data_IF_791862686384
#
_entry.id   IF_791862686384
#
_cell.length_a   1.000
_cell.length_b   1.000
_cell.length_c   1.000
_cell.angle_alpha   90.00
_cell.angle_beta   90.00
_cell.angle_gamma   90.00
#
_symmetry.space_group_name_H-M   'P 1'
#
loop_
_entity.id
_entity.type
_entity.pdbx_description
1 polymer ?
#
# COMPACT_ATOMS: atom_id res chain seq x y z
N UNK A 1 14.78 4.41 6.81
CA UNK A 1 14.17 3.33 6.19
C UNK A 1 14.05 3.10 4.87
N UNK A 2 14.53 1.59 4.51
CA UNK A 2 15.27 1.30 3.20
C UNK A 2 13.85 0.92 2.06
N UNK A 3 12.56 1.93 2.37
CA UNK A 3 11.73 2.01 1.78
C UNK A 3 10.62 0.71 1.59
N UNK A 4 10.53 -0.48 3.02
CA UNK A 4 10.21 -1.60 2.51
C UNK A 4 8.87 -1.49 3.53
N UNK A 5 7.88 -2.57 3.32
CA UNK A 5 6.74 -2.37 3.48
C UNK A 5 6.60 -2.66 5.27
N UNK A 6 6.74 -1.87 6.35
CA UNK A 6 6.24 -2.06 8.01
C UNK A 6 5.27 -3.29 8.03
N UNK A 7 3.86 -2.55 7.71
CA UNK A 7 2.72 -3.80 7.86
C UNK A 7 1.79 -3.48 6.80
N UNK A 8 1.08 -4.75 5.98
CA UNK A 8 -0.02 -4.72 5.31
C UNK A 8 -1.37 -5.09 5.58
N UNK A 9 -2.37 -5.47 5.47
CA UNK A 9 -3.82 -5.80 5.70
C UNK A 9 -4.57 -5.95 4.34
N UNK A 10 -5.25 -7.21 4.21
CA UNK A 10 -5.73 -7.41 3.08
C UNK A 10 -7.43 -8.27 3.34
N UNK A 11 -8.35 -7.51 3.53
CA UNK A 11 -9.67 -8.30 4.21
C UNK A 11 -10.75 -8.32 2.77
N UNK A 12 -11.66 -9.64 3.05
CA UNK A 12 -13.02 -9.29 1.93
C UNK A 12 -13.93 -8.21 3.55
N UNK A 13 -14.16 -6.97 2.57
CA UNK A 13 -15.07 -6.17 3.16
C UNK A 13 -16.50 -7.21 3.89
N UNK A 14 -17.17 -6.51 4.92
CA UNK A 14 -18.07 -7.47 5.78
C UNK A 14 -19.12 -6.92 5.42
N UNK A 15 -19.16 -5.67 4.83
CA UNK A 15 -20.66 -5.10 3.95
C UNK A 15 -20.88 -4.61 2.23
N UNK A 16 -21.98 -4.82 2.27
CA UNK A 16 -21.69 -5.00 0.58
C UNK A 16 -21.59 -3.14 0.38
N UNK A 17 -20.63 -3.27 -0.35
CA UNK A 17 -20.52 -1.91 -1.31
C UNK A 17 -21.24 -1.65 -2.69
N UNK A 18 -22.12 -0.44 -2.71
CA UNK A 18 -22.88 -0.80 -3.52
C UNK A 18 -22.16 0.02 -4.46
N UNK A 19 -21.34 0.67 -5.40
CA UNK A 19 -19.75 0.81 -5.92
C UNK A 19 -18.70 0.68 -5.68
N UNK A 20 -17.49 0.81 -6.93
CA UNK A 20 -16.15 0.80 -6.63
C UNK A 20 -16.13 2.36 -5.79
N UNK A 21 -16.80 2.87 -5.55
CA UNK A 21 -16.44 4.12 -5.17
C UNK A 21 -16.73 4.06 -3.62
N UNK A 22 -17.44 3.46 -3.12
CA UNK A 22 -17.97 2.84 -1.73
C UNK A 22 -16.86 2.11 -1.45
N UNK A 23 -16.75 0.77 -2.30
CA UNK A 23 -15.73 -0.12 -1.55
C UNK A 23 -14.68 0.69 -1.63
N UNK A 24 -13.89 1.58 -2.22
CA UNK A 24 -12.44 2.19 -1.84
C UNK A 24 -12.37 3.19 -0.51
N UNK A 25 -13.60 3.65 -0.51
CA UNK A 25 -13.82 4.52 0.71
C UNK A 25 -13.82 3.90 1.89
N UNK A 26 -14.39 2.65 2.26
CA UNK A 26 -14.61 1.65 3.30
C UNK A 26 -13.17 1.41 3.01
N UNK A 27 -11.91 0.97 2.26
CA UNK A 27 -10.70 0.86 2.48
C UNK A 27 -9.81 1.63 2.86
N UNK A 28 -10.66 3.08 1.85
CA UNK A 28 -9.51 4.45 2.92
C UNK A 28 -9.69 4.71 4.52
N UNK A 29 -11.30 3.94 5.04
CA UNK A 29 -11.24 4.28 6.03
C UNK A 29 -10.23 3.07 7.29
N UNK A 30 -10.16 1.97 7.00
CA UNK A 30 -9.64 1.11 7.70
C UNK A 30 -7.97 1.32 6.95
N UNK A 31 -7.44 1.69 6.54
CA UNK A 31 -6.42 2.78 6.42
C UNK A 31 -6.08 3.37 7.20
N UNK A 32 -6.61 4.49 7.26
CA UNK A 32 -7.13 6.03 8.12
C UNK A 32 -7.04 5.37 9.11
N UNK A 33 -7.25 4.39 9.52
CA UNK A 33 -7.88 4.39 11.07
C UNK A 33 -6.10 3.37 11.73
N UNK A 34 -5.31 2.69 10.55
CA UNK A 34 -3.84 1.97 10.91
C UNK A 34 -3.01 3.14 10.93
N UNK A 35 -3.29 4.17 9.84
CA UNK A 35 -2.13 5.04 10.25
C UNK A 35 -2.09 6.42 11.07
N UNK A 36 -3.47 6.10 11.60
CA UNK A 36 -3.38 7.27 12.77
C UNK A 36 -3.07 6.49 13.81
N UNK A 37 -3.35 5.34 13.84
CA UNK A 37 -2.69 3.97 14.93
C UNK A 37 -1.10 4.26 15.24
N UNK A 38 -0.77 4.01 13.68
CA UNK A 38 0.96 4.18 13.50
C UNK A 38 1.26 5.33 14.03
N UNK A 39 0.68 6.20 13.74
CA UNK A 39 1.36 7.71 13.80
C UNK A 39 1.42 7.95 15.52
N UNK A 40 0.57 7.73 16.26
CA UNK A 40 -0.08 8.03 17.48
C UNK A 40 1.35 7.00 17.96
N UNK A 41 1.60 5.85 17.99
CA UNK A 41 2.67 4.91 18.48
C UNK A 41 3.85 5.35 17.64
N UNK A 42 4.07 5.69 16.79
CA UNK A 42 5.80 6.31 16.43
C UNK A 42 5.80 7.90 17.21
N UNK A 43 4.78 9.08 17.41
CA UNK A 43 5.11 9.89 18.32
C UNK A 43 5.44 9.66 19.38
N UNK A 44 5.13 8.57 20.13
CA UNK A 44 5.36 7.70 21.66
C UNK A 44 6.58 7.27 21.37
N UNK A 45 7.43 6.85 20.91
CA UNK A 45 8.88 6.50 20.05
C UNK A 45 9.53 8.36 19.69
N UNK A 46 9.16 9.04 19.15
CA UNK A 46 10.07 10.47 19.39
C UNK A 46 10.37 10.51 18.12
N UNK A 47 9.77 9.14 17.31
CA UNK A 47 9.98 8.69 15.95
C UNK A 47 9.59 10.22 14.51
N UNK A 48 8.11 10.26 14.96
CA UNK A 48 7.21 11.51 14.11
C UNK A 48 6.87 12.69 15.27
N UNK A 49 6.56 13.55 14.93
CA UNK A 49 6.22 14.62 14.89
C UNK A 49 4.60 14.79 15.47
N UNK A 50 3.85 15.59 16.72
CA UNK A 50 2.89 15.56 17.11
C UNK A 50 1.95 16.35 15.39
N UNK A 51 2.30 17.15 14.88
CA UNK A 51 1.68 17.78 13.96
C UNK A 51 1.95 17.60 12.75
N UNK A 52 2.50 16.47 12.54
CA UNK A 52 2.95 15.75 11.50
C UNK A 52 2.20 14.91 10.60
N UNK A 53 1.24 15.34 9.60
CA UNK A 53 0.49 14.62 8.91
C UNK A 53 0.66 13.21 8.37
N UNK A 54 0.22 11.93 8.27
CA UNK A 54 0.40 10.86 7.82
C UNK A 54 -0.20 11.22 6.07
N UNK A 55 0.74 10.71 4.96
CA UNK A 55 0.06 11.02 3.83
C UNK A 55 -0.51 9.81 3.82
N UNK A 56 -1.60 9.45 3.01
CA UNK A 56 -2.35 8.35 2.64
C UNK A 56 -2.55 8.63 0.79
N UNK A 57 -2.53 7.47 0.08
CA UNK A 57 -2.26 7.65 -1.13
C UNK A 57 -3.45 6.74 -1.63
N UNK A 58 -4.62 7.53 -2.48
CA UNK A 58 -5.62 6.79 -3.78
C UNK A 58 -5.34 7.40 -4.67
N UNK A 59 -6.19 6.36 -5.46
CA UNK A 59 -6.40 6.52 -6.80
C UNK A 59 -7.89 6.79 -7.35
N UNK A 60 -8.76 6.30 -6.74
CA UNK A 60 -10.36 6.56 -6.74
C UNK A 60 -10.39 8.08 -6.34
N UNK A 61 -10.80 8.52 -7.65
CA UNK A 61 -11.11 10.19 -7.69
C UNK A 61 -12.43 10.40 -7.50
N UNK A 62 -13.30 9.48 -7.23
CA UNK A 62 -14.82 9.58 -6.14
C UNK A 62 -14.41 9.13 -4.64
N UNK A 63 -13.69 8.89 -4.40
CA UNK A 63 -13.35 8.51 -2.82
C UNK A 63 -12.53 9.70 -2.11
N UNK A 64 -11.69 10.20 -3.38
CA UNK A 64 -10.90 11.49 -3.07
C UNK A 64 -12.42 12.77 -3.16
N UNK A 65 -13.12 12.94 -3.94
CA UNK A 65 -14.50 13.44 -3.86
C UNK A 65 -15.10 13.76 -2.70
N UNK A 66 -15.53 12.68 -2.31
CA UNK A 66 -15.99 12.18 -1.12
C UNK A 66 -15.57 12.81 -0.07
N UNK A 67 -14.36 12.97 0.51
CA UNK A 67 -13.47 13.33 1.37
C UNK A 67 -13.84 14.73 1.37
N UNK A 68 -13.71 15.52 -0.05
CA UNK A 68 -13.19 16.70 0.09
C UNK A 68 -14.87 17.35 -0.42
N UNK A 69 -15.98 17.25 -0.63
CA UNK A 69 -17.37 17.23 -0.84
C UNK A 69 -18.15 16.86 0.60
N UNK A 70 -18.65 17.82 1.37
CA UNK A 70 -19.99 17.27 2.03
C UNK A 70 -21.43 16.70 1.29
N UNK A 71 -21.41 17.45 0.60
CA UNK A 71 -23.16 17.35 0.03
C UNK A 71 -23.16 16.07 -0.82
N UNK A 72 -22.54 15.14 -1.06
CA UNK A 72 -22.61 13.86 -1.86
C UNK A 72 -23.54 12.59 -1.02
N UNK A 73 -24.44 12.84 -0.75
CA UNK A 73 -25.68 11.44 -0.41
C UNK A 73 -26.19 11.42 0.80
N UNK A 74 -27.76 10.63 0.51
CA UNK A 74 -28.48 10.31 1.46
C UNK A 74 -28.30 8.73 1.65
N UNK A 75 -27.80 8.23 3.00
CA UNK A 75 -28.61 6.51 3.57
C UNK A 75 -27.28 5.97 3.67
N UNK A 76 -26.75 5.27 4.42
CA UNK A 76 -26.71 4.60 5.29
C UNK A 76 -26.27 4.51 6.87
N UNK A 77 -26.81 5.06 7.82
CA UNK A 77 -25.85 5.25 9.17
C UNK A 77 -24.50 4.88 9.40
N UNK A 78 -24.14 3.58 9.11
CA UNK A 78 -22.71 3.47 9.21
C UNK A 78 -21.76 3.81 7.91
N UNK A 79 -22.39 4.19 6.76
CA UNK A 79 -21.43 4.82 5.88
C UNK A 79 -20.99 6.19 6.50
N UNK A 80 -21.98 6.50 6.66
CA UNK A 80 -21.75 8.14 7.35
C UNK A 80 -20.76 8.53 8.29
N UNK A 81 -20.82 7.68 9.17
CA UNK A 81 -19.83 7.38 10.35
C UNK A 81 -18.59 6.94 9.93
N UNK A 82 -18.59 6.65 8.65
CA UNK A 82 -16.98 6.18 7.96
C UNK A 82 -16.98 7.48 7.32
N UNK A 83 -17.42 7.86 6.47
CA UNK A 83 -17.55 9.25 5.99
C UNK A 83 -16.81 10.30 6.91
N UNK A 84 -17.54 10.58 7.63
CA UNK A 84 -17.62 11.44 8.92
C UNK A 84 -15.95 11.25 9.44
N UNK A 85 -15.26 10.28 9.63
CA UNK A 85 -14.15 10.10 10.45
C UNK A 85 -12.79 10.16 9.79
N UNK A 86 -12.87 9.62 8.33
CA UNK A 86 -11.77 10.12 7.25
C UNK A 86 -12.18 11.73 7.20
N UNK A 87 -13.08 12.80 6.75
CA UNK A 87 -12.99 13.77 6.99
C UNK A 87 -12.57 14.60 7.93
N UNK A 88 -13.03 14.33 9.10
CA UNK A 88 -12.30 14.88 10.59
C UNK A 88 -10.99 14.49 10.20
N UNK A 89 -10.50 13.52 10.22
CA UNK A 89 -9.13 13.06 10.24
C UNK A 89 -8.41 13.70 9.10
N UNK A 90 -8.57 14.37 8.30
CA UNK A 90 -7.81 15.15 7.62
C UNK A 90 -8.52 16.87 7.93
N UNK A 91 -9.30 17.26 7.68
CA UNK A 91 -9.66 18.60 8.72
C UNK A 91 -8.86 18.17 9.87
N UNK A 92 -8.58 17.81 10.84
CA UNK A 92 -7.67 18.16 11.91
C UNK A 92 -5.90 18.36 11.27
N UNK A 93 -5.92 18.06 9.87
CA UNK A 93 -4.82 17.71 9.78
C UNK A 93 -3.74 16.20 10.21
N UNK A 94 -4.22 15.75 11.00
CA UNK A 94 -3.61 14.11 11.02
C UNK A 94 -3.30 13.22 9.64
N UNK A 95 -4.16 13.25 8.83
CA UNK A 95 -3.83 12.53 7.57
C UNK A 95 -4.12 13.70 6.26
N UNK A 96 -3.13 12.92 5.38
CA UNK A 96 -2.81 13.88 4.36
C UNK A 96 -3.04 13.03 2.70
N UNK A 97 -4.38 13.05 2.23
CA UNK A 97 -5.08 12.33 1.80
C UNK A 97 -4.36 13.22 0.30
N UNK A 98 -3.71 11.75 -0.67
CA UNK A 98 -2.95 12.40 -1.74
C UNK A 98 -3.40 11.49 -3.00
N UNK A 99 -3.64 12.23 -4.05
CA UNK A 99 -3.77 11.35 -5.51
C UNK A 99 -2.66 10.49 -5.59
N UNK A 100 -3.12 9.32 -6.34
CA UNK A 100 -2.18 8.36 -6.73
C UNK A 100 -2.15 7.72 -8.24
N UNK A 101 -1.60 8.18 -9.45
CA UNK A 101 -2.20 6.95 -10.55
C UNK A 101 -2.05 5.68 -9.98
N UNK A 102 -3.26 5.04 -10.33
CA UNK A 102 -3.43 3.22 -10.57
C UNK A 102 -2.26 2.71 -10.74
N UNK A 103 -1.19 2.93 -11.69
CA UNK A 103 -0.52 1.96 -12.09
C UNK A 103 0.84 2.33 -10.89
N UNK A 104 0.48 3.23 -10.15
CA UNK A 104 1.45 3.37 -9.25
C UNK A 104 0.92 3.06 -7.99
N UNK A 105 -0.27 2.48 -8.07
CA UNK A 105 -0.69 2.41 -6.44
C UNK A 105 -0.47 0.99 -5.86
N UNK A 106 0.61 0.84 -4.91
CA UNK A 106 1.10 -0.57 -4.42
C UNK A 106 -0.05 -1.29 -4.23
N UNK A 107 -1.10 -0.72 -3.60
CA UNK A 107 -2.02 -1.32 -2.64
C UNK A 107 -3.04 -2.48 -3.74
N UNK A 108 -2.43 -2.18 -4.95
CA UNK A 108 -3.48 -2.89 -6.02
C UNK A 108 -2.29 -4.37 -6.17
N UNK A 109 -1.08 -4.53 -6.47
CA UNK A 109 -0.42 -5.76 -6.10
C UNK A 109 -1.27 -6.97 -4.68
N UNK A 110 -2.12 -6.22 -3.85
CA UNK A 110 -2.74 -7.26 -2.91
C UNK A 110 -3.94 -7.46 -3.17
N UNK A 111 -4.31 -6.06 -3.44
CA UNK A 111 -6.01 -6.03 -4.00
C UNK A 111 -7.04 -6.93 -5.20
N UNK A 112 -6.14 -6.20 -6.24
CA UNK A 112 -6.52 -6.52 -7.88
C UNK A 112 -6.23 -7.41 -8.80
N UNK A 113 -6.58 -8.52 -9.40
CA UNK A 113 -5.73 -9.48 -10.49
C UNK A 113 -5.20 -8.56 -11.34
N UNK A 114 -3.71 -8.05 -11.58
CA UNK A 114 -2.92 -7.32 -12.71
C UNK A 114 -1.69 -8.02 -13.50
N UNK A 115 -1.83 -7.63 -14.35
CA UNK A 115 -0.84 -8.26 -15.33
C UNK A 115 0.86 -8.63 -14.40
N UNK A 116 1.46 -9.78 -15.16
CA UNK A 116 2.72 -9.72 -14.57
C UNK A 116 3.31 -8.95 -14.60
N UNK A 117 3.67 -7.69 -15.37
CA UNK A 117 4.52 -7.08 -15.81
C UNK A 117 4.40 -5.70 -14.12
N UNK A 118 3.24 -5.15 -14.54
CA UNK A 118 2.36 -4.65 -13.59
C UNK A 118 2.91 -4.70 -11.92
N UNK A 119 2.83 -6.20 -11.93
CA UNK A 119 3.56 -7.41 -10.39
C UNK A 119 4.75 -6.98 -10.17
N UNK A 120 5.82 -7.25 -11.07
CA UNK A 120 6.71 -6.83 -11.15
C UNK A 120 7.41 -5.53 -10.74
N UNK A 121 6.78 -4.77 -11.91
CA UNK A 121 7.07 -2.98 -11.18
C UNK A 121 6.63 -2.73 -9.99
N UNK A 122 5.27 -2.84 -9.19
CA UNK A 122 4.89 -3.12 -7.91
C UNK A 122 5.84 -3.28 -6.82
N UNK A 123 5.64 -4.52 -7.28
CA UNK A 123 6.91 -5.67 -6.32
C UNK A 123 8.33 -4.53 -6.54
N UNK A 124 8.69 -4.23 -7.05
CA UNK A 124 10.06 -3.94 -7.14
C UNK A 124 9.71 -2.39 -5.99
N UNK A 125 8.29 -1.53 -6.47
CA UNK A 125 8.29 -0.63 -5.59
C UNK A 125 8.01 -0.66 -4.12
N UNK A 126 7.98 -1.88 -3.87
CA UNK A 126 7.87 -2.25 -2.66
C UNK A 126 9.37 -2.92 -1.60
N UNK A 127 10.36 -2.49 -2.75
CA UNK A 127 11.70 -3.06 -2.26
C UNK A 127 11.93 -4.52 -2.17
N UNK A 128 10.93 -5.34 -2.76
CA UNK A 128 11.00 -6.63 -2.40
C UNK A 128 11.95 -7.11 -4.03
N UNK A 129 13.09 -7.82 -3.50
CA UNK A 129 13.98 -8.16 -4.93
C UNK A 129 13.90 -9.54 -5.25
N UNK A 130 13.68 -10.30 -5.99
CA UNK A 130 13.87 -11.55 -6.44
C UNK A 130 15.33 -12.10 -5.89
N UNK A 131 15.73 -12.83 -4.92
CA UNK A 131 16.86 -13.24 -4.55
C UNK A 131 17.95 -13.28 -5.89
N UNK A 132 18.92 -13.32 -6.28
CA UNK A 132 19.97 -13.42 -6.75
C UNK A 132 20.33 -14.73 -6.53
N UNK A 133 20.12 -15.80 -7.55
CA UNK A 133 20.10 -16.76 -8.66
C UNK A 133 21.55 -16.96 -7.72
N UNK A 134 22.15 -17.66 -6.79
CA UNK A 134 23.55 -17.63 -6.78
C UNK A 134 24.45 -18.35 -7.85
N UNK A 135 24.87 -17.66 -8.39
CA UNK A 135 25.54 -17.69 -9.61
C UNK A 135 26.79 -19.08 -9.37
N UNK A 136 25.92 -20.20 -10.12
CA UNK A 136 27.15 -21.35 -9.65
C UNK A 136 27.75 -21.38 -10.09
N UNK A 137 29.79 -20.46 -9.27
CA UNK A 137 30.44 -20.63 -9.60
C UNK A 137 31.25 -21.73 -9.41
N UNK A 138 31.39 -22.83 -10.30
CA UNK A 138 31.52 -24.05 -10.61
C UNK A 138 32.40 -24.08 -11.33
N UNK A 139 34.05 -23.65 -11.30
CA UNK A 139 34.74 -23.71 -12.49
C UNK A 139 34.94 -25.36 -12.92
N UNK A 140 34.58 -26.43 -13.89
CA UNK A 140 34.76 -27.56 -14.29
C UNK A 140 36.65 -27.51 -14.48
N UNK A 141 37.64 -27.42 -13.61
CA UNK A 141 38.94 -27.87 -14.21
C UNK A 141 38.57 -29.12 -14.96
N UNK A 142 38.93 -28.66 -16.14
CA UNK A 142 38.74 -30.07 -17.46
C UNK A 142 40.46 -30.47 -16.95
N UNK A 143 41.01 -31.22 -16.27
CA UNK A 143 41.92 -31.76 -16.40
C UNK A 143 42.21 -32.77 -18.04
N UNK A 144 42.64 -32.28 -18.93
CA UNK A 144 42.99 -33.37 -20.33
C UNK A 144 44.51 -33.68 -19.98
N UNK A 145 45.29 -34.68 -21.08
CA UNK A 145 45.41 -36.08 -20.59
C UNK A 145 46.86 -36.33 -20.34
N UNK A 146 47.33 -37.12 -19.52
CA UNK A 146 49.06 -37.13 -19.28
C UNK A 146 49.14 -38.56 -20.49
N UNK A 147 49.72 -38.25 -21.14
CA UNK A 147 50.17 -39.36 -22.52
C UNK A 147 51.56 -40.02 -21.51
N UNK A 148 51.19 -41.70 -21.84
CA UNK A 148 52.36 -42.41 -21.26
C UNK A 148 53.65 -41.98 -21.83
N UNK A 149 54.43 -42.87 -20.69
CA UNK A 149 55.87 -43.29 -21.20
C UNK A 149 56.11 -44.55 -20.27
N UNK A 150 56.25 -45.96 -20.59
CA UNK A 150 56.76 -47.26 -20.27
C UNK A 150 56.64 -48.05 -19.36
#
# INVERSE_FOLDING_TARGET
MNNGCISWRIKKQRTVALSSTEAEYMALTEATQEAVWIKAFLCKLGEMKNDEAVKIYEDNQGSIALVKNPEFHKRTKHIDIRYHFVREKVADGQVLLQYCATKDMKADLMTKPISAAQFDYLRGMLGIKTPRSAEASGSVVNDTPRHDVL
#
